data_IF_063218797421
#
_entry.id   IF_063218797421
#
_cell.length_a   1.000
_cell.length_b   1.000
_cell.length_c   1.000
_cell.angle_alpha   90.00
_cell.angle_beta   90.00
_cell.angle_gamma   90.00
#
_symmetry.space_group_name_H-M   'P 1'
#
loop_
_entity.id
_entity.type
_entity.pdbx_description
1 polymer ?
#
# COMPACT_ATOMS: atom_id res chain seq x y z
N UNK A 1 6.96 17.98 15.92
CA UNK A 1 6.58 17.91 17.20
C UNK A 1 6.17 16.96 18.05
N UNK A 2 6.33 16.03 18.39
CA UNK A 2 5.72 14.63 18.82
C UNK A 2 4.33 15.14 19.22
N UNK A 3 3.67 14.30 18.97
CA UNK A 3 1.68 13.85 19.83
C UNK A 3 1.65 12.41 19.20
N UNK A 4 0.69 12.08 20.27
CA UNK A 4 0.09 10.78 20.35
C UNK A 4 -1.56 11.09 19.70
N UNK A 5 -1.47 10.62 18.48
CA UNK A 5 -2.73 10.71 17.64
C UNK A 5 -3.15 9.29 16.85
N UNK A 6 -4.46 9.58 16.75
CA UNK A 6 -4.64 8.13 15.55
C UNK A 6 -4.48 8.28 14.53
N UNK A 7 -3.54 7.35 13.77
CA UNK A 7 -2.80 7.36 11.99
C UNK A 7 -3.99 7.94 11.53
N UNK A 8 -4.80 7.81 11.17
CA UNK A 8 -5.58 8.95 10.05
C UNK A 8 -5.31 10.29 10.48
N UNK A 9 -5.83 10.65 11.74
CA UNK A 9 -5.10 11.90 12.86
C UNK A 9 -3.98 12.53 12.00
N UNK A 10 -2.91 11.53 12.52
CA UNK A 10 -1.83 11.81 11.44
C UNK A 10 -1.66 12.57 9.99
N UNK A 11 -2.38 11.19 9.35
CA UNK A 11 -2.24 11.76 8.00
C UNK A 11 -2.79 12.44 7.56
N UNK A 12 -4.31 12.81 8.13
CA UNK A 12 -5.24 14.12 7.78
C UNK A 12 -4.00 15.79 8.42
N UNK A 13 -3.37 15.55 9.40
CA UNK A 13 -2.43 16.57 9.67
C UNK A 13 -1.25 16.70 8.89
N UNK A 14 -0.58 15.63 8.67
CA UNK A 14 0.14 15.56 6.90
C UNK A 14 -0.24 16.02 5.68
N UNK A 15 -1.33 15.59 5.38
CA UNK A 15 -1.77 16.13 4.32
C UNK A 15 -2.29 17.81 4.30
N UNK A 16 -2.68 18.42 5.74
CA UNK A 16 -3.45 19.86 5.76
C UNK A 16 -1.79 20.43 5.55
N UNK A 17 -0.45 20.10 5.99
CA UNK A 17 0.63 21.20 6.02
C UNK A 17 1.03 21.00 4.37
N UNK A 18 0.39 19.94 3.57
CA UNK A 18 0.68 20.00 2.20
C UNK A 18 0.09 21.16 1.69
N UNK A 19 -0.61 21.69 2.04
CA UNK A 19 -1.78 22.60 1.46
C UNK A 19 -2.41 22.48 0.28
N UNK A 20 -2.98 21.00 0.13
CA UNK A 20 -3.88 20.59 -1.12
C UNK A 20 -4.83 22.31 -1.30
N UNK A 21 -5.17 22.10 -2.79
CA UNK A 21 -6.09 23.41 -3.06
C UNK A 21 -7.50 22.74 -2.87
N UNK A 22 -7.99 21.05 -2.88
CA UNK A 22 -8.83 20.54 -3.04
C UNK A 22 -9.22 19.07 -2.52
N UNK A 23 -10.01 18.49 -1.17
CA UNK A 23 -10.39 17.54 -0.85
C UNK A 23 -10.96 16.81 -1.71
N UNK A 24 -11.14 15.72 -2.45
CA UNK A 24 -12.68 15.13 -2.92
C UNK A 24 -12.98 13.94 -2.26
N UNK A 25 -14.19 14.08 -1.54
CA UNK A 25 -14.30 13.37 -0.09
C UNK A 25 -15.55 11.96 -0.34
N UNK A 26 -15.48 11.17 -0.71
CA UNK A 26 -16.67 9.84 -0.40
C UNK A 26 -16.17 9.07 0.72
N UNK A 27 -17.04 8.86 1.83
CA UNK A 27 -16.86 7.76 2.68
C UNK A 27 -16.75 6.65 2.72
N UNK A 28 -15.21 5.45 3.13
CA UNK A 28 -15.59 4.79 3.20
C UNK A 28 -14.45 4.34 4.36
N UNK A 29 -14.71 2.99 4.84
CA UNK A 29 -14.29 2.30 5.99
C UNK A 29 -13.00 1.49 5.55
N UNK A 30 -12.08 1.79 6.32
CA UNK A 30 -11.74 2.59 7.06
C UNK A 30 -10.78 3.61 7.04
N UNK A 31 -10.98 4.22 5.84
CA UNK A 31 -10.52 5.77 5.98
C UNK A 31 -10.87 7.25 5.88
N UNK A 32 -12.49 6.95 6.39
CA UNK A 32 -13.38 7.94 6.89
C UNK A 32 -12.80 8.95 7.46
N UNK A 33 -11.93 8.19 8.82
CA UNK A 33 -11.26 9.63 9.61
C UNK A 33 -10.36 9.95 9.11
N UNK A 34 -9.73 10.15 7.92
CA UNK A 34 -9.04 10.96 7.60
C UNK A 34 -9.87 12.13 6.61
N UNK A 35 -10.83 11.31 6.29
CA UNK A 35 -11.32 12.64 5.51
C UNK A 35 -12.59 13.68 6.37
N UNK A 36 -13.09 13.15 7.20
CA UNK A 36 -13.51 13.94 8.74
C UNK A 36 -12.99 14.97 8.85
N UNK A 37 -11.38 14.12 9.62
CA UNK A 37 -10.28 15.53 9.52
C UNK A 37 -9.77 16.10 9.11
N UNK A 38 -9.46 15.54 7.86
CA UNK A 38 -9.72 17.15 6.96
C UNK A 38 -10.97 18.07 6.36
N UNK A 39 -11.95 17.76 6.37
CA UNK A 39 -13.02 18.25 6.34
C UNK A 39 -12.78 19.69 7.59
N UNK A 40 -12.83 18.54 8.56
CA UNK A 40 -12.68 19.60 10.30
C UNK A 40 -11.53 20.73 9.69
N UNK A 41 -10.53 20.90 9.64
CA UNK A 41 -9.48 21.39 9.25
C UNK A 41 -9.83 22.40 8.42
N UNK A 42 -10.25 22.15 7.16
CA UNK A 42 -10.56 23.29 6.73
C UNK A 42 -11.79 23.90 6.76
N UNK A 43 -13.00 23.44 7.31
CA UNK A 43 -13.74 24.36 8.29
C UNK A 43 -13.32 25.27 8.95
N UNK A 44 -12.16 24.88 9.74
CA UNK A 44 -11.70 25.83 10.90
C UNK A 44 -10.84 26.65 10.07
N UNK A 45 -10.85 26.81 9.06
CA UNK A 45 -9.43 27.69 8.16
C UNK A 45 -7.85 27.45 8.62
N UNK A 46 -7.88 25.77 8.54
CA UNK A 46 -6.50 25.64 8.96
C UNK A 46 -5.52 24.97 7.70
N UNK A 47 -6.12 24.91 6.70
CA UNK A 47 -5.89 24.79 5.49
C UNK A 47 -6.71 26.17 4.57
N UNK A 48 -5.21 26.82 4.16
CA UNK A 48 -5.77 28.04 3.74
C UNK A 48 -6.07 27.81 1.90
N UNK A 49 -6.86 28.50 1.63
CA UNK A 49 -7.29 28.15 0.50
C UNK A 49 -7.64 26.58 -0.71
N UNK A 50 -8.19 25.63 0.37
CA UNK A 50 -9.01 24.52 0.15
C UNK A 50 -10.28 24.27 -0.09
N UNK A 51 -10.63 23.82 -0.98
CA UNK A 51 -12.14 23.38 -1.16
C UNK A 51 -12.43 21.97 -0.47
N UNK A 52 -13.24 21.97 -0.14
CA UNK A 52 -13.34 20.58 1.17
C UNK A 52 -14.89 19.73 -0.21
N UNK A 53 -14.60 19.02 -1.20
CA UNK A 53 -15.72 18.74 -1.84
C UNK A 53 -16.70 17.27 -1.55
N UNK A 54 -17.64 16.80 -1.02
CA UNK A 54 -18.62 15.61 -1.18
C UNK A 54 -19.06 15.44 -2.55
N UNK A 55 -18.70 14.26 -2.77
CA UNK A 55 -18.87 13.74 -3.97
C UNK A 55 -20.59 12.87 -3.79
N UNK A 56 -21.05 11.85 -4.92
CA UNK A 56 -22.27 11.02 -5.02
C UNK A 56 -21.11 9.83 -4.98
N UNK A 57 -19.89 9.75 -5.46
CA UNK A 57 -19.68 8.43 -5.36
C UNK A 57 -17.90 8.78 -5.55
N UNK A 58 -16.99 7.34 -5.14
CA UNK A 58 -15.82 7.22 -5.80
C UNK A 58 -15.20 7.49 -6.21
N UNK A 59 -16.36 6.96 -8.15
CA UNK A 59 -15.52 7.74 -9.15
C UNK A 59 -15.82 9.30 -9.49
N UNK A 60 -16.47 9.29 -8.73
CA UNK A 60 -17.07 11.09 -8.82
C UNK A 60 -15.50 11.99 -8.19
N UNK A 61 -15.26 11.33 -7.03
CA UNK A 61 -14.05 12.09 -6.40
C UNK A 61 -12.86 12.10 -7.10
N UNK A 62 -12.59 11.10 -8.13
CA UNK A 62 -11.49 11.13 -8.62
C UNK A 62 -11.40 11.52 -9.83
N UNK A 63 -13.25 11.80 -10.42
CA UNK A 63 -13.08 12.72 -11.75
C UNK A 63 -12.99 14.24 -10.97
N UNK A 64 -13.47 14.50 -10.18
CA UNK A 64 -13.01 16.50 -9.53
C UNK A 64 -11.74 16.12 -9.36
N UNK A 65 -11.10 14.89 -9.23
CA UNK A 65 -9.34 15.42 -8.95
C UNK A 65 -9.14 15.91 -10.03
N UNK A 66 -9.02 15.04 -11.02
CA UNK A 66 -8.83 14.47 -11.87
C UNK A 66 -8.79 16.15 -13.03
N UNK A 67 -10.16 17.10 -13.22
CA UNK A 67 -10.24 18.15 -13.18
C UNK A 67 -9.87 19.27 -12.90
N UNK A 68 -10.19 19.26 -11.16
CA UNK A 68 -8.97 20.19 -10.34
C UNK A 68 -7.52 20.08 -10.65
N UNK A 69 -6.39 18.93 -10.77
CA UNK A 69 -5.32 19.17 -11.19
C UNK A 69 -5.25 19.50 -12.86
N UNK A 70 -6.44 19.36 -13.16
CA UNK A 70 -5.82 19.91 -15.01
C UNK A 70 -6.17 21.43 -14.91
N UNK A 71 -7.06 21.90 -13.44
CA UNK A 71 -7.47 23.66 -13.59
C UNK A 71 -5.77 23.97 -12.88
N UNK A 72 -4.56 23.14 -12.49
CA UNK A 72 -3.12 23.67 -11.82
C UNK A 72 -3.87 23.71 -10.52
N UNK A 73 -4.72 22.68 -9.96
CA UNK A 73 -4.90 22.76 -8.65
C UNK A 73 -4.06 21.61 -7.95
N UNK A 74 -3.43 21.83 -6.87
CA UNK A 74 -3.01 20.33 -5.91
C UNK A 74 -4.18 19.73 -5.30
N UNK A 75 -3.96 18.03 -5.57
CA UNK A 75 -5.62 17.84 -5.43
C UNK A 75 -5.46 16.23 -4.47
N UNK A 76 -6.03 16.27 -3.73
CA UNK A 76 -5.81 15.31 -2.93
C UNK A 76 -7.32 14.28 -3.01
N UNK A 77 -7.21 12.89 -2.62
CA UNK A 77 -8.40 12.18 -2.40
C UNK A 77 -7.94 10.89 -1.27
N UNK A 78 -9.21 10.33 -0.36
CA UNK A 78 -8.46 9.07 0.35
C UNK A 78 -9.51 8.08 0.07
N UNK A 79 -9.43 6.85 -0.36
CA UNK A 79 -10.42 5.39 -0.78
C UNK A 79 -9.91 4.42 0.11
N UNK A 80 -10.60 3.24 0.11
CA UNK A 80 -10.70 1.20 0.12
C UNK A 80 -11.03 0.54 -0.59
N UNK A 81 -10.73 -0.72 -0.80
CA UNK A 81 -11.29 -1.61 -1.30
C UNK A 81 -12.68 -1.12 -2.36
N UNK A 82 -13.68 -1.24 -2.23
CA UNK A 82 -14.60 -1.22 -3.01
C UNK A 82 -14.35 0.04 -3.92
N UNK A 83 -14.03 1.16 -3.43
CA UNK A 83 -14.50 2.69 -3.32
C UNK A 83 -13.34 2.72 -4.28
N UNK A 84 -11.77 2.06 -4.17
CA UNK A 84 -10.75 2.32 -5.06
C UNK A 84 -11.35 1.65 -6.88
N UNK A 85 -11.83 0.18 -6.66
CA UNK A 85 -12.44 -0.99 -7.24
C UNK A 85 -13.37 0.50 -8.16
N UNK A 86 -14.40 1.05 -7.54
CA UNK A 86 -15.16 2.09 -8.21
C UNK A 86 -14.56 3.20 -8.98
N UNK A 87 -13.33 3.58 -8.69
CA UNK A 87 -12.38 4.42 -9.27
C UNK A 87 -11.54 3.79 -10.54
N UNK A 88 -11.83 2.62 -10.73
CA UNK A 88 -10.93 2.23 -11.53
C UNK A 88 -10.34 2.62 -12.97
N UNK A 89 -11.18 2.75 -13.60
CA UNK A 89 -11.55 4.05 -15.28
C UNK A 89 -10.51 5.26 -14.86
N UNK A 90 -11.30 6.13 -13.74
CA UNK A 90 -10.58 7.53 -13.60
C UNK A 90 -9.09 7.12 -13.06
N UNK A 91 -8.46 6.08 -11.94
CA UNK A 91 -7.53 6.06 -11.76
C UNK A 91 -6.71 6.12 -13.26
N UNK A 92 -7.02 5.37 -14.31
CA UNK A 92 -5.84 5.04 -15.19
C UNK A 92 -6.16 6.72 -16.21
N UNK A 93 -6.85 7.48 -16.15
CA UNK A 93 -6.99 8.31 -16.94
C UNK A 93 -5.96 9.49 -16.28
N UNK A 94 -5.78 10.07 -14.77
CA UNK A 94 -5.15 10.26 -14.10
C UNK A 94 -3.78 10.65 -14.45
N UNK A 95 -3.50 8.99 -14.22
CA UNK A 95 -2.25 8.87 -14.96
C UNK A 95 -1.62 8.77 -16.54
N UNK A 96 -2.57 8.53 -17.06
CA UNK A 96 -2.63 8.45 -18.57
C UNK A 96 -2.49 10.48 -18.74
N UNK A 97 -2.83 10.97 -18.04
CA UNK A 97 -3.35 12.58 -18.87
C UNK A 97 -1.70 13.14 -17.77
N UNK A 98 -0.87 12.25 -16.83
CA UNK A 98 0.37 12.76 -16.12
C UNK A 98 0.01 13.69 -15.05
N UNK A 99 -1.18 13.74 -14.45
CA UNK A 99 -1.91 14.76 -13.34
C UNK A 99 -1.40 13.99 -11.58
N UNK A 100 -0.59 15.03 -11.33
CA UNK A 100 -0.23 15.08 -9.77
C UNK A 100 -1.06 14.60 -8.89
N UNK A 101 -2.29 14.09 -8.75
CA UNK A 101 -2.78 13.44 -7.96
C UNK A 101 -2.48 12.41 -6.55
N UNK A 102 -2.31 12.87 -5.31
CA UNK A 102 -1.94 12.43 -4.12
C UNK A 102 -3.41 11.66 -3.77
N UNK A 103 -3.43 10.38 -3.38
CA UNK A 103 -4.23 9.69 -2.56
C UNK A 103 -4.26 8.27 -1.41
N UNK A 104 -4.66 8.50 -0.88
CA UNK A 104 -4.23 7.75 0.39
C UNK A 104 -5.25 6.86 0.04
N UNK A 105 -4.72 5.47 0.08
CA UNK A 105 -5.61 3.97 0.39
C UNK A 105 -5.44 3.50 1.05
N UNK A 106 -6.24 3.09 2.25
CA UNK A 106 -6.38 2.72 3.50
C UNK A 106 -6.61 1.11 3.24
N UNK A 107 -5.72 -0.14 2.63
CA UNK A 107 -5.82 -0.70 2.19
C UNK A 107 -6.64 -2.09 3.11
N UNK A 108 -8.13 -2.33 2.33
CA UNK A 108 -8.78 -3.12 2.71
C UNK A 108 -9.17 -4.54 1.80
N UNK A 109 -9.81 -5.60 2.15
CA UNK A 109 -9.97 -7.03 1.87
C UNK A 109 -11.40 -5.79 0.67
N UNK A 110 -10.90 -6.65 -0.80
CA UNK A 110 -12.03 -6.78 -1.96
C UNK A 110 -13.13 -7.78 -1.67
N UNK A 111 -13.98 -7.86 -2.15
CA UNK A 111 -15.67 -8.25 -1.98
C UNK A 111 -15.50 -9.05 -3.10
N UNK A 112 -16.37 -10.06 -3.11
CA UNK A 112 -16.99 -11.04 -2.27
C UNK A 112 -16.43 -12.31 -1.59
N UNK A 113 -15.63 -12.89 -0.21
CA UNK A 113 -17.16 -12.17 0.50
C UNK A 113 -17.08 -10.82 1.13
N UNK A 114 -17.83 -9.80 1.95
CA UNK A 114 -17.29 -8.36 2.10
C UNK A 114 -16.51 -8.61 3.49
N UNK A 115 -15.78 -8.15 3.52
CA UNK A 115 -14.74 -7.33 4.61
C UNK A 115 -14.38 -6.33 4.80
N UNK A 116 -14.40 -5.69 6.17
CA UNK A 116 -13.90 -4.75 6.14
C UNK A 116 -12.35 -4.25 6.42
N UNK A 117 -11.76 -4.99 7.13
CA UNK A 117 -10.70 -5.78 7.69
C UNK A 117 -9.25 -5.63 6.11
N UNK A 118 -7.86 -5.49 7.09
CA UNK A 118 -7.23 -5.28 6.49
C UNK A 118 -6.60 -6.15 4.91
N UNK A 119 -6.57 -6.26 3.53
CA UNK A 119 -5.48 -7.01 3.05
C UNK A 119 -4.78 -5.96 2.18
N UNK A 120 -4.06 -6.39 1.08
CA UNK A 120 -3.66 -5.42 0.26
C UNK A 120 -4.16 -5.54 -1.16
N UNK A 121 -5.21 -6.63 -1.27
CA UNK A 121 -5.76 -6.74 -2.41
C UNK A 121 -6.11 -5.62 -3.36
N UNK A 122 -6.36 -4.43 -2.75
CA UNK A 122 -7.27 -3.20 -3.24
C UNK A 122 -6.15 -2.55 -3.91
N UNK A 123 -5.27 -2.42 -3.11
CA UNK A 123 -4.31 -1.23 -3.93
C UNK A 123 -3.11 -1.95 -5.00
N UNK A 124 -3.23 -3.62 -4.82
CA UNK A 124 -2.52 -4.70 -5.72
C UNK A 124 -3.15 -4.84 -6.61
N UNK A 125 -4.54 -4.61 -6.82
CA UNK A 125 -5.86 -4.54 -7.82
C UNK A 125 -5.36 -3.92 -8.85
N UNK A 126 -4.89 -2.49 -8.38
CA UNK A 126 -4.53 -0.89 -9.48
C UNK A 126 -3.06 -1.31 -9.86
N UNK A 127 -2.39 -2.06 -9.58
CA UNK A 127 -0.91 -2.19 -9.61
C UNK A 127 0.06 -1.31 -11.02
N UNK A 128 -1.10 -2.03 -12.33
CA UNK A 128 -0.66 -1.35 -13.97
C UNK A 128 -1.51 0.14 -14.02
N UNK A 129 -1.97 0.64 -12.93
CA UNK A 129 -2.25 2.16 -13.66
C UNK A 129 -2.01 2.62 -13.93
N UNK A 130 -0.47 2.66 -13.58
CA UNK A 130 0.32 3.69 -13.67
C UNK A 130 0.59 4.87 -12.40
N UNK A 131 0.17 4.60 -11.29
CA UNK A 131 0.04 5.22 -10.58
C UNK A 131 1.35 4.69 -9.36
N UNK A 132 2.15 5.37 -8.96
CA UNK A 132 3.12 4.98 -8.09
C UNK A 132 2.45 4.80 -6.52
N UNK A 133 3.41 3.63 -5.73
CA UNK A 133 2.31 2.66 -4.75
C UNK A 133 3.81 2.59 -3.76
N UNK A 134 3.20 3.46 -2.86
CA UNK A 134 4.07 3.48 -1.43
C UNK A 134 3.59 3.24 -0.57
N UNK A 135 4.05 2.04 -0.08
CA UNK A 135 3.54 1.35 1.32
C UNK A 135 3.93 1.69 2.89
N UNK A 136 3.37 2.75 3.48
CA UNK A 136 4.11 2.76 4.62
C UNK A 136 3.93 1.74 6.61
N UNK A 137 4.95 1.44 6.70
CA UNK A 137 5.27 0.45 7.77
C UNK A 137 4.25 1.07 9.27
N UNK A 138 4.62 1.88 9.38
CA UNK A 138 4.23 2.93 10.53
C UNK A 138 3.32 3.69 10.14
N UNK A 139 2.63 4.43 11.66
CA UNK A 139 1.73 5.50 11.46
C UNK A 139 2.88 6.69 11.36
N UNK A 140 4.04 6.73 11.63
CA UNK A 140 5.38 7.83 11.10
C UNK A 140 5.32 7.29 9.78
N UNK A 141 5.56 6.82 9.41
CA UNK A 141 5.78 6.11 8.33
C UNK A 141 4.89 7.14 7.19
N UNK A 142 3.50 6.26 7.78
CA UNK A 142 2.50 7.08 6.91
C UNK A 142 2.29 8.68 6.66
N UNK A 143 2.64 9.63 7.93
CA UNK A 143 2.88 10.80 7.96
C UNK A 143 3.80 11.11 6.79
N UNK A 144 5.08 10.93 6.71
CA UNK A 144 6.13 11.23 6.49
C UNK A 144 5.96 10.87 4.59
N UNK A 145 5.14 9.64 4.20
CA UNK A 145 5.19 9.39 3.23
C UNK A 145 3.96 10.22 2.47
N UNK A 146 3.10 10.59 2.81
CA UNK A 146 2.50 12.06 2.42
C UNK A 146 2.55 12.81 2.23
N UNK A 147 3.98 13.84 2.37
CA UNK A 147 4.48 14.54 2.45
C UNK A 147 5.28 14.52 1.27
N UNK A 148 6.24 13.35 1.20
CA UNK A 148 6.89 12.80 0.48
C UNK A 148 5.91 12.56 -1.15
N UNK A 149 4.81 11.81 -1.15
CA UNK A 149 4.13 12.25 -2.04
C UNK A 149 3.83 12.91 -2.80
N UNK A 150 3.12 14.39 -2.68
CA UNK A 150 3.15 15.44 -3.03
C UNK A 150 4.26 15.90 -3.84
N UNK A 151 5.46 16.13 -3.27
CA UNK A 151 7.00 16.25 -3.99
C UNK A 151 6.96 15.59 -4.82
N UNK A 152 6.62 14.15 -5.10
CA UNK A 152 7.36 13.07 -6.01
C UNK A 152 6.06 12.93 -6.96
N UNK A 153 5.03 13.86 -6.80
CA UNK A 153 3.76 13.75 -7.47
C UNK A 153 4.21 15.09 -8.78
N UNK A 154 4.21 15.69 -8.43
CA UNK A 154 4.49 17.07 -8.67
C UNK A 154 5.79 17.19 -9.03
N UNK A 155 6.78 16.73 -9.11
CA UNK A 155 8.43 16.49 -9.98
C UNK A 155 8.28 15.63 -11.28
N UNK A 156 7.70 14.15 -10.89
CA UNK A 156 7.41 13.41 -11.84
C UNK A 156 6.10 13.32 -13.06
N UNK A 157 5.41 14.35 -12.54
CA UNK A 157 3.51 14.48 -12.91
C UNK A 157 3.33 13.56 -13.24
N UNK A 158 2.92 12.72 -12.27
CA UNK A 158 2.63 11.49 -11.80
C UNK A 158 1.63 11.35 -10.93
N UNK A 159 0.52 10.15 -10.77
CA UNK A 159 -0.24 10.48 -9.35
C UNK A 159 0.39 9.33 -8.48
N UNK A 160 0.53 9.59 -7.27
CA UNK A 160 0.69 8.50 -5.75
C UNK A 160 -0.11 8.16 -4.94
N UNK A 161 -0.38 6.52 -4.92
CA UNK A 161 -0.99 6.15 -3.87
C UNK A 161 -0.21 6.12 -2.59
N UNK A 162 -0.56 6.49 -1.13
CA UNK A 162 0.42 6.33 -0.29
C UNK A 162 -0.74 5.24 0.55
N UNK A 163 -0.29 3.94 0.21
CA UNK A 163 -0.85 2.86 0.68
C UNK A 163 -1.04 2.97 2.02
N UNK A 164 -2.33 2.27 3.07
CA UNK A 164 -1.83 2.07 4.14
C UNK A 164 -2.48 0.96 5.58
N UNK A 165 -2.10 0.14 5.86
CA UNK A 165 -3.11 -0.98 6.26
C UNK A 165 -4.18 -0.70 7.02
N UNK A 166 -5.22 -0.66 6.82
CA UNK A 166 -6.47 -0.42 7.47
C UNK A 166 -6.72 -1.00 9.03
N UNK A 167 -7.14 -0.50 10.08
CA UNK A 167 -7.29 -0.70 10.91
C UNK A 167 -5.84 -0.80 11.99
N UNK A 168 -4.92 -1.60 11.27
CA UNK A 168 -3.78 -1.90 12.07
C UNK A 168 -3.27 -0.57 12.02
N UNK A 169 -2.66 0.06 10.79
CA UNK A 169 -2.27 1.70 10.75
C UNK A 169 -3.58 2.56 11.33
N UNK A 170 -4.44 2.65 10.48
CA UNK A 170 -5.76 3.77 10.05
C UNK A 170 -5.95 4.17 11.90
N UNK A 171 -6.28 3.39 12.68
CA UNK A 171 -7.16 3.22 13.84
C UNK A 171 -5.86 3.13 14.95
N UNK A 172 -4.78 2.98 14.37
CA UNK A 172 -3.90 2.75 15.74
C UNK A 172 -3.70 4.36 16.48
N UNK A 173 -3.23 4.40 17.57
CA UNK A 173 -3.18 5.40 18.56
C UNK A 173 -1.70 5.00 18.61
N UNK A 174 -0.60 6.06 18.28
CA UNK A 174 0.49 6.07 18.40
C UNK A 174 1.18 7.47 18.33
N UNK A 175 2.40 7.72 18.85
CA UNK A 175 3.53 8.51 19.13
C UNK A 175 4.10 9.16 18.20
N UNK A 176 3.63 10.09 17.08
CA UNK A 176 4.21 11.08 15.97
C UNK A 176 4.76 11.52 15.69
N UNK A 177 5.91 11.94 15.81
CA UNK A 177 6.61 13.69 14.84
C UNK A 177 6.34 13.81 13.90
N UNK A 178 4.85 15.00 13.97
CA UNK A 178 3.98 15.87 12.96
C UNK A 178 5.65 17.10 12.88
N UNK A 179 5.74 17.03 11.73
CA UNK A 179 6.71 18.51 11.04
C UNK A 179 5.89 19.42 11.66
N UNK A 180 6.84 21.05 11.51
CA UNK A 180 6.48 22.19 11.88
C UNK A 180 6.20 22.27 9.97
N UNK A 181 4.99 23.65 9.78
CA UNK A 181 4.98 23.93 8.51
C UNK A 181 5.81 24.41 7.56
N UNK A 182 6.46 25.50 8.45
CA UNK A 182 8.10 25.56 8.13
C UNK A 182 9.23 24.37 7.17
N UNK A 183 8.91 23.36 8.00
CA UNK A 183 9.97 22.47 7.49
C UNK A 183 8.89 21.94 6.10
N UNK A 184 7.86 21.81 5.92
CA UNK A 184 7.18 21.09 5.19
C UNK A 184 7.00 22.05 3.61
N UNK A 185 7.04 23.17 4.10
CA UNK A 185 7.24 24.63 2.68
C UNK A 185 8.66 24.40 2.25
N UNK A 186 9.59 24.16 3.11
CA UNK A 186 10.99 24.28 2.46
C UNK A 186 11.32 22.62 2.11
N UNK A 187 10.79 21.81 2.12
CA UNK A 187 10.61 20.44 1.14
C UNK A 187 9.37 20.58 0.38
N UNK A 188 8.14 20.39 0.04
CA UNK A 188 7.25 21.25 -0.89
C UNK A 188 7.31 22.75 -1.18
N UNK A 189 7.55 22.78 -2.14
CA UNK A 189 7.80 24.54 -2.45
C UNK A 189 6.33 24.67 -3.32
N UNK A 190 6.06 25.80 -3.71
CA UNK A 190 4.52 26.64 -4.34
C UNK A 190 4.59 24.81 -5.25
N UNK A 191 3.06 24.65 -5.98
CA UNK A 191 2.97 23.80 -6.98
C UNK A 191 2.87 24.56 -8.55
N UNK A 192 3.72 24.25 -8.99
CA UNK A 192 3.97 24.82 -10.45
C UNK A 192 3.27 23.61 -11.44
N UNK A 193 2.32 23.85 -12.27
CA UNK A 193 1.77 22.58 -12.72
C UNK A 193 2.39 22.56 -14.19
N UNK A 194 2.92 21.23 -14.33
CA UNK A 194 3.59 21.10 -15.84
C UNK A 194 2.77 21.19 -17.20
N UNK A 195 1.50 21.15 -17.12
CA UNK A 195 0.48 21.28 -17.81
C UNK A 195 -0.86 21.73 -16.87
N UNK A 196 -1.80 22.49 -17.80
CA UNK A 196 -2.71 23.28 -16.84
C UNK A 196 -3.41 23.70 -17.93
N UNK A 197 -4.89 23.71 -17.86
CA UNK A 197 -6.06 24.58 -18.60
C UNK A 197 -5.82 25.53 -18.21
N UNK A 198 -5.51 26.33 -19.22
CA UNK A 198 -5.42 28.43 -18.92
C UNK A 198 -5.98 28.96 -20.63
N UNK A 199 -7.34 29.77 -20.59
CA UNK A 199 -7.76 30.48 -21.06
C UNK A 199 -6.78 31.55 -21.94
N UNK A 200 -5.85 31.75 -21.55
CA UNK A 200 -4.82 32.96 -21.60
C UNK A 200 -3.47 31.50 -22.67
N UNK A 201 -3.28 30.42 -22.47
CA UNK A 201 -2.58 29.73 -23.45
C UNK A 201 -3.38 28.22 -23.26
N UNK A 202 -4.38 28.03 -24.40
CA UNK A 202 -4.81 27.37 -24.15
C UNK A 202 -4.11 26.01 -24.87
N UNK A 203 -4.44 24.91 -24.15
CA UNK A 203 -3.79 23.12 -24.32
C UNK A 203 -4.81 22.43 -24.38
N UNK A 204 -4.64 21.28 -25.20
CA UNK A 204 -5.70 20.16 -25.01
C UNK A 204 -5.13 19.06 -24.55
N UNK A 205 -5.88 18.65 -23.42
CA UNK A 205 -5.35 17.83 -22.40
C UNK A 205 -6.42 16.08 -22.91
N UNK A 206 -5.73 14.83 -22.93
CA UNK A 206 -6.37 13.82 -23.15
C UNK A 206 -6.96 13.72 -25.05
N UNK A 207 -6.54 14.18 -25.87
CA UNK A 207 -6.28 14.01 -27.41
C UNK A 207 -6.53 12.39 -27.06
N UNK A 208 -7.29 11.88 -28.44
CA UNK A 208 -7.19 10.82 -28.99
C UNK A 208 -6.00 10.90 -30.24
N UNK A 209 -5.28 9.57 -29.55
CA UNK A 209 -4.13 9.12 -30.37
C UNK A 209 -4.04 7.79 -30.84
N UNK A 210 -3.84 7.92 -32.43
CA UNK A 210 -3.92 6.80 -33.24
C UNK A 210 -2.95 6.35 -33.39
N UNK A 211 -3.04 4.62 -33.97
CA UNK A 211 -1.87 3.71 -33.68
C UNK A 211 -0.88 4.61 -34.53
N UNK A 212 -0.44 5.29 -35.05
CA UNK A 212 0.55 5.92 -35.53
C UNK A 212 1.78 6.76 -34.38
N UNK A 213 0.92 6.85 -33.28
CA UNK A 213 1.86 7.36 -32.10
C UNK A 213 1.27 6.72 -30.50
N UNK A 214 0.90 5.76 -30.56
CA UNK A 214 -0.03 5.33 -29.62
C UNK A 214 0.72 5.18 -29.02
N UNK A 215 1.97 3.82 -29.24
CA UNK A 215 3.49 3.38 -29.39
C UNK A 215 4.30 4.07 -28.29
N UNK A 216 4.24 4.92 -29.00
CA UNK A 216 5.37 6.34 -28.75
C UNK A 216 4.65 7.04 -27.26
N UNK A 217 3.40 7.22 -26.84
CA UNK A 217 3.11 7.99 -25.62
C UNK A 217 2.77 6.75 -24.81
N UNK A 218 2.95 5.42 -25.16
CA UNK A 218 3.18 4.26 -24.05
C UNK A 218 3.92 4.63 -23.79
N UNK A 219 5.60 4.34 -24.49
CA UNK A 219 7.02 4.43 -24.17
C UNK A 219 7.70 5.54 -23.47
N UNK A 220 6.58 6.69 -23.69
CA UNK A 220 7.01 8.04 -22.55
C UNK A 220 6.59 7.66 -21.31
N UNK A 221 5.58 7.30 -21.60
CA UNK A 221 4.55 6.70 -19.81
C UNK A 221 5.34 5.64 -18.83
N UNK A 222 6.20 4.82 -19.53
CA UNK A 222 6.80 3.87 -18.93
C UNK A 222 8.42 4.64 -18.78
N UNK A 223 8.90 5.57 -19.44
CA UNK A 223 10.23 6.30 -19.45
C UNK A 223 10.39 7.19 -17.57
N UNK A 224 8.80 7.84 -17.83
CA UNK A 224 8.65 8.90 -16.60
C UNK A 224 8.41 8.09 -15.23
N UNK A 225 7.60 6.58 -15.49
CA UNK A 225 7.77 5.94 -14.38
C UNK A 225 8.83 4.96 -13.95
N UNK A 226 9.33 4.88 -14.64
CA UNK A 226 11.06 3.93 -14.59
C UNK A 226 12.07 4.96 -13.77
N UNK A 227 12.30 6.68 -13.87
CA UNK A 227 12.75 7.59 -13.48
C UNK A 227 12.24 7.96 -12.03
N UNK A 228 10.81 7.55 -11.90
CA UNK A 228 10.74 7.12 -10.45
C UNK A 228 11.63 6.25 -9.39
N UNK A 229 12.38 5.70 -10.22
CA UNK A 229 13.42 4.57 -9.34
C UNK A 229 14.44 5.39 -8.82
N UNK A 230 14.88 6.53 -9.51
CA UNK A 230 15.85 7.90 -9.54
C UNK A 230 15.52 8.74 -8.29
N UNK A 231 14.11 9.20 -8.38
CA UNK A 231 13.72 10.19 -7.70
C UNK A 231 13.14 9.72 -6.21
N UNK A 232 12.84 8.61 -5.94
CA UNK A 232 12.50 8.31 -4.95
C UNK A 232 13.53 7.79 -3.73
N UNK A 233 14.88 6.88 -3.87
CA UNK A 233 16.02 7.76 -3.20
C UNK A 233 16.44 8.91 -2.45
N UNK A 234 15.87 10.07 -3.71
CA UNK A 234 16.57 11.24 -3.38
C UNK A 234 16.04 12.03 -2.90
N UNK A 235 14.84 11.80 -2.99
CA UNK A 235 13.41 12.63 -1.95
C UNK A 235 13.45 11.91 -0.69
N UNK A 236 14.13 10.75 -0.25
CA UNK A 236 14.38 10.16 0.66
C UNK A 236 15.70 10.58 1.60
N UNK A 237 16.54 11.39 0.76
CA UNK A 237 17.67 11.72 1.39
C UNK A 237 17.65 13.22 1.53
N UNK A 238 16.68 13.72 0.81
CA UNK A 238 16.39 14.85 1.06
C UNK A 238 15.12 15.22 2.28
N UNK A 239 14.75 14.51 1.95
CA UNK A 239 13.12 14.23 3.69
C UNK A 239 14.53 14.53 4.51
N UNK A 240 15.22 13.18 5.12
CA UNK A 240 16.30 13.10 5.99
C UNK A 240 16.87 14.50 6.53
N UNK A 241 17.61 14.97 6.03
CA UNK A 241 17.98 16.12 5.96
C UNK A 241 17.18 17.21 6.53
N UNK A 242 16.34 17.82 6.21
CA UNK A 242 15.03 18.25 6.64
C UNK A 242 14.51 17.82 8.17
N UNK A 243 14.13 16.69 8.18
CA UNK A 243 13.37 16.22 9.11
C UNK A 243 14.09 15.42 10.31
N UNK A 244 15.04 15.05 9.68
CA UNK A 244 15.88 14.30 10.76
C UNK A 244 15.77 13.30 10.39
N UNK A 245 14.96 12.40 10.05
CA UNK A 245 14.79 10.75 10.01
C UNK A 245 14.59 10.26 8.49
N UNK A 246 14.88 8.94 8.17
CA UNK A 246 14.48 8.22 7.11
C UNK A 246 13.39 7.54 6.77
N UNK A 247 12.53 8.14 5.67
CA UNK A 247 11.38 7.07 5.73
C UNK A 247 11.18 6.81 4.03
N UNK A 248 11.02 5.89 3.58
CA UNK A 248 10.67 5.89 2.26
C UNK A 248 11.41 5.36 1.10
N UNK A 249 11.86 5.78 0.06
CA UNK A 249 12.26 5.06 -1.14
C UNK A 249 12.18 4.09 -1.61
N UNK A 250 12.78 2.98 -2.08
CA UNK A 250 12.44 1.92 -2.52
C UNK A 250 12.09 1.07 -1.92
N UNK A 251 13.05 0.37 -0.55
CA UNK A 251 13.46 -0.19 0.50
C UNK A 251 14.30 -0.08 1.61
N UNK A 252 13.75 -0.88 2.75
CA UNK A 252 15.01 -1.13 3.71
C UNK A 252 15.14 -2.09 3.80
N UNK A 253 16.33 -2.55 4.47
CA UNK A 253 16.86 -3.80 5.20
C UNK A 253 17.45 -3.69 6.71
N UNK A 254 17.26 -5.07 7.34
CA UNK A 254 17.41 -5.15 8.97
C UNK A 254 17.96 -6.37 9.16
N UNK A 255 19.16 -6.33 9.57
CA UNK A 255 19.48 -7.46 10.01
C UNK A 255 20.23 -8.40 8.78
N UNK A 256 20.65 -7.53 7.84
CA UNK A 256 20.64 -8.46 6.20
C UNK A 256 22.22 -9.16 6.47
N UNK A 257 22.86 -8.56 7.13
CA UNK A 257 24.47 -9.37 7.21
C UNK A 257 24.50 -10.56 7.78
N UNK A 258 25.14 -11.37 6.73
CA UNK A 258 24.80 -12.90 7.37
C UNK A 258 24.09 -13.41 7.63
N UNK A 259 23.07 -13.35 6.81
CA UNK A 259 21.84 -13.86 6.69
C UNK A 259 21.57 -15.24 5.93
N UNK A 260 21.80 -16.72 5.76
CA UNK A 260 21.02 -17.72 4.91
C UNK A 260 19.63 -17.70 4.52
N UNK A 261 18.81 -16.62 4.99
CA UNK A 261 17.37 -16.71 5.02
C UNK A 261 16.96 -14.97 5.20
N UNK A 262 16.31 -14.52 3.50
CA UNK A 262 15.86 -13.16 3.89
C UNK A 262 14.30 -13.19 3.74
N UNK A 263 13.43 -13.06 4.48
CA UNK A 263 12.37 -12.39 4.63
C UNK A 263 11.66 -10.88 3.49
N UNK A 264 10.90 -11.12 3.08
CA UNK A 264 10.47 -9.79 2.80
C UNK A 264 8.79 -9.77 2.76
N UNK A 265 8.36 -8.39 2.80
CA UNK A 265 7.11 -8.27 2.71
C UNK A 265 7.05 -6.26 2.53
N UNK A 266 5.96 -6.27 2.81
CA UNK A 266 5.10 -4.43 2.59
C UNK A 266 4.31 -3.85 3.62
N UNK A 267 4.50 -3.03 4.36
CA UNK A 267 2.79 -2.57 4.82
C UNK A 267 3.64 -2.42 6.56
N UNK A 268 1.98 -2.76 7.11
CA UNK A 268 2.70 -3.12 8.35
C UNK A 268 2.75 -4.42 9.46
N UNK A 269 3.28 -5.72 8.56
CA UNK A 269 3.51 -6.75 9.13
C UNK A 269 4.94 -6.68 9.00
N UNK A 270 5.43 -5.19 8.86
CA UNK A 270 6.95 -5.19 9.01
C UNK A 270 7.47 -5.33 10.27
N UNK A 271 6.74 -4.64 11.39
CA UNK A 271 7.56 -4.61 12.45
C UNK A 271 7.47 -5.96 13.58
N UNK A 272 6.08 -6.49 13.01
CA UNK A 272 6.28 -7.80 13.83
C UNK A 272 6.98 -9.28 13.10
N UNK A 273 7.27 -8.79 11.85
CA UNK A 273 8.31 -9.36 11.19
C UNK A 273 9.96 -9.20 11.65
N UNK A 274 10.14 -8.04 12.01
CA UNK A 274 11.37 -7.64 12.83
C UNK A 274 11.49 -8.11 13.82
N UNK A 275 10.40 -7.87 14.92
CA UNK A 275 10.61 -8.13 16.06
C UNK A 275 10.68 -9.72 16.24
N UNK A 276 10.11 -10.75 15.36
CA UNK A 276 10.28 -12.10 15.35
C UNK A 276 11.56 -12.16 14.77
N UNK A 277 12.16 -11.84 13.90
CA UNK A 277 13.64 -11.95 13.86
C UNK A 277 14.68 -11.54 14.53
N UNK A 278 14.78 -10.86 15.19
CA UNK A 278 15.26 -10.22 16.68
C UNK A 278 15.32 -11.89 17.39
N UNK A 279 13.93 -11.95 18.02
CA UNK A 279 13.93 -13.49 18.84
C UNK A 279 14.40 -14.75 18.13
N UNK A 280 14.04 -14.83 16.66
CA UNK A 280 14.99 -15.93 15.43
C UNK A 280 16.50 -15.82 15.92
N UNK A 281 16.80 -14.71 15.39
CA UNK A 281 18.45 -14.62 15.88
C UNK A 281 18.97 -15.13 17.39
N UNK A 282 18.25 -14.74 18.16
CA UNK A 282 19.01 -15.02 19.51
C UNK A 282 18.51 -16.29 20.29
N UNK A 283 17.66 -17.05 19.11
CA UNK A 283 17.93 -18.47 18.67
C UNK A 283 19.01 -19.52 18.08
N UNK A 284 19.55 -18.37 17.55
CA UNK A 284 20.71 -19.11 16.64
C UNK A 284 20.48 -19.22 15.10
N UNK A 285 19.05 -18.89 14.66
CA UNK A 285 18.88 -18.62 13.24
C UNK A 285 19.37 -17.20 12.38
N UNK A 286 20.36 -17.27 11.32
CA UNK A 286 20.77 -16.29 10.37
C UNK A 286 19.10 -15.69 9.71
N UNK A 287 18.31 -14.88 10.11
CA UNK A 287 17.78 -14.44 9.21
C UNK A 287 17.40 -13.09 9.17
N UNK A 288 17.15 -12.50 8.00
CA UNK A 288 17.40 -10.98 7.72
C UNK A 288 15.76 -10.11 6.77
N UNK A 289 15.80 -9.20 7.07
CA UNK A 289 14.51 -8.64 7.03
C UNK A 289 14.92 -7.04 5.58
N UNK A 290 14.08 -7.67 4.59
CA UNK A 290 14.40 -6.75 3.45
C UNK A 290 12.25 -6.04 3.15
N UNK A 291 12.12 -4.75 3.94
CA UNK A 291 10.99 -3.64 3.68
C UNK A 291 10.77 -3.12 2.62
N UNK A 292 10.04 -3.74 1.77
CA UNK A 292 9.59 -3.17 0.42
C UNK A 292 8.90 -1.70 0.51
N UNK A 293 9.19 -0.72 0.20
CA UNK A 293 8.46 0.39 0.53
C UNK A 293 7.79 0.89 -0.77
N UNK A 294 8.67 0.85 -2.07
CA UNK A 294 7.86 1.10 -3.52
C UNK A 294 7.62 0.11 -4.07
N UNK A 295 6.22 -0.51 -4.58
CA UNK A 295 5.75 -1.87 -5.27
C UNK A 295 5.54 -1.29 -6.63
N UNK A 296 5.48 0.23 -6.81
CA UNK A 296 5.16 0.22 -8.15
C UNK A 296 6.19 1.93 -8.48
N UNK A 297 6.96 2.16 -9.17
CA UNK A 297 7.67 1.03 -10.39
C UNK A 297 8.24 0.23 -9.05
N UNK A 298 8.45 -1.14 -9.62
CA UNK A 298 8.59 -2.12 -8.67
C UNK A 298 10.49 -2.11 -8.93
N UNK A 299 11.08 -2.15 -7.63
CA UNK A 299 12.41 -1.88 -8.12
C UNK A 299 13.52 -3.01 -7.86
N UNK A 300 13.23 -3.35 -9.25
CA UNK A 300 13.67 -5.17 -9.93
C UNK A 300 15.66 -5.16 -9.19
N UNK A 301 16.10 -4.11 -9.35
CA UNK A 301 17.49 -4.34 -9.38
C UNK A 301 17.89 -4.24 -7.96
N UNK A 302 17.07 -3.11 -7.31
CA UNK A 302 17.71 -3.05 -5.65
C UNK A 302 17.09 -4.01 -4.60
N UNK A 303 15.73 -4.77 -5.21
CA UNK A 303 15.01 -5.71 -4.10
C UNK A 303 16.64 -7.57 -4.63
N UNK A 304 16.82 -7.36 -5.96
CA UNK A 304 17.69 -8.24 -6.44
C UNK A 304 19.06 -8.11 -5.76
N UNK A 305 19.43 -6.70 -5.74
CA UNK A 305 21.01 -6.57 -4.86
C UNK A 305 20.52 -7.03 -3.27
N UNK A 306 19.57 -6.43 -2.73
CA UNK A 306 18.97 -6.94 -1.35
C UNK A 306 18.75 -8.36 -1.02
N UNK A 307 18.38 -9.42 -1.88
CA UNK A 307 18.00 -10.60 -1.47
C UNK A 307 19.58 -11.34 -2.23
N UNK A 308 20.35 -10.96 -2.58
CA UNK A 308 22.04 -11.38 -3.01
C UNK A 308 22.65 -12.08 -1.93
N UNK A 309 22.70 -13.27 -1.95
CA UNK A 309 23.38 -14.24 -0.82
C UNK A 309 22.74 -15.31 -0.27
N UNK A 310 21.20 -15.07 -0.38
CA UNK A 310 20.57 -15.92 0.52
C UNK A 310 19.72 -16.77 -0.18
N UNK A 311 20.38 -18.16 0.89
CA UNK A 311 19.92 -19.31 -0.08
C UNK A 311 18.86 -19.71 0.01
N UNK A 312 17.35 -18.88 0.50
CA UNK A 312 16.18 -19.23 0.76
C UNK A 312 15.82 -17.51 1.03
N UNK A 313 14.42 -17.19 0.00
CA UNK A 313 13.87 -15.95 0.11
C UNK A 313 12.52 -16.35 0.70
N UNK A 314 11.80 -16.07 2.22
CA UNK A 314 10.29 -16.00 2.35
C UNK A 314 10.00 -14.88 1.91
N UNK A 315 8.72 -14.83 1.25
CA UNK A 315 7.77 -13.60 0.87
C UNK A 315 6.49 -13.51 1.73
N UNK A 316 6.39 -12.72 2.58
CA UNK A 316 4.98 -12.44 3.37
C UNK A 316 4.54 -11.76 2.56
N UNK A 317 2.89 -12.04 1.82
CA UNK A 317 2.15 -11.53 1.17
C UNK A 317 0.73 -11.34 1.75
N UNK A 318 0.25 -10.19 2.05
CA UNK A 318 -1.07 -9.99 2.49
C UNK A 318 -2.26 -9.96 1.28
N UNK A 319 -1.59 -10.29 -0.14
CA UNK A 319 -2.74 -10.66 -0.81
C UNK A 319 -2.67 -12.76 -1.32
N UNK A 320 -3.32 -12.71 -1.95
CA UNK A 320 -3.72 -14.19 -3.12
C UNK A 320 -4.29 -13.81 -4.76
N UNK A 321 -3.78 -14.07 -5.22
CA UNK A 321 -4.23 -14.18 -6.64
C UNK A 321 -4.79 -15.55 -6.86
N UNK A 322 -6.70 -15.74 -6.75
CA UNK A 322 -6.68 -17.17 -7.53
C UNK A 322 -6.33 -17.72 -8.40
N UNK A 323 -5.70 -19.03 -8.69
CA UNK A 323 -5.01 -19.76 -9.68
C UNK A 323 -3.80 -19.18 -9.48
N UNK A 324 -3.22 -18.26 -8.79
CA UNK A 324 -1.45 -17.96 -8.66
C UNK A 324 -1.14 -17.80 -7.39
N UNK A 325 -0.10 -17.09 -7.19
CA UNK A 325 0.47 -16.64 -5.40
C UNK A 325 0.58 -15.52 -5.27
N UNK A 326 0.88 -15.20 -3.99
CA UNK A 326 0.73 -13.62 -3.92
C UNK A 326 1.22 -12.58 -4.85
N UNK A 327 0.43 -11.45 -4.86
CA UNK A 327 1.12 -10.36 -5.76
C UNK A 327 2.86 -9.79 -5.34
N UNK A 328 3.19 -9.91 -4.51
CA UNK A 328 4.53 -9.86 -4.43
C UNK A 328 5.65 -10.68 -4.47
N UNK A 329 5.22 -12.10 -4.07
CA UNK A 329 5.73 -13.15 -4.39
C UNK A 329 5.83 -13.54 -6.09
N UNK A 330 4.91 -12.64 -7.11
CA UNK A 330 5.14 -12.89 -8.41
C UNK A 330 6.47 -11.62 -8.85
N UNK A 331 6.45 -10.36 -8.23
CA UNK A 331 7.64 -9.68 -8.71
C UNK A 331 9.29 -10.16 -8.16
N UNK A 332 8.61 -10.77 -6.73
CA UNK A 332 10.13 -11.09 -6.28
C UNK A 332 10.51 -12.11 -6.96
N UNK A 333 9.68 -12.71 -7.37
CA UNK A 333 10.49 -14.03 -8.69
C UNK A 333 11.17 -13.70 -9.64
N UNK A 334 10.57 -12.95 -10.39
CA UNK A 334 10.69 -12.40 -11.50
C UNK A 334 11.80 -11.52 -11.45
N UNK A 335 12.26 -10.45 -9.75
CA UNK A 335 13.65 -10.31 -9.55
C UNK A 335 14.51 -10.95 -9.49
N UNK A 336 14.46 -12.13 -8.83
CA UNK A 336 15.47 -13.42 -8.89
C UNK A 336 15.78 -14.23 -10.19
N UNK A 337 15.09 -14.22 -11.28
CA UNK A 337 15.21 -14.97 -12.18
C UNK A 337 16.17 -15.15 -13.03
N UNK A 338 16.82 -16.45 -12.71
CA UNK A 338 18.08 -17.18 -12.91
C UNK A 338 18.96 -16.56 -11.88
N UNK A 339 18.63 -16.64 -10.39
CA UNK A 339 19.45 -16.56 -9.69
C UNK A 339 20.17 -17.86 -8.69
N UNK A 340 18.55 -18.76 -8.81
CA UNK A 340 18.35 -20.19 -8.37
C UNK A 340 18.15 -20.12 -7.13
N UNK A 341 18.03 -18.93 -6.67
CA UNK A 341 17.57 -18.86 -5.33
C UNK A 341 16.01 -18.99 -5.24
N UNK A 342 16.17 -20.27 -4.11
CA UNK A 342 14.73 -20.85 -3.67
C UNK A 342 13.64 -19.80 -2.95
N UNK A 343 12.22 -19.62 -3.58
CA UNK A 343 11.48 -18.40 -2.90
C UNK A 343 10.40 -19.69 -2.40
N UNK A 344 9.20 -18.99 -1.28
CA UNK A 344 8.42 -19.67 -0.73
C UNK A 344 7.71 -18.31 -0.77
N UNK A 345 6.32 -18.35 -1.24
CA UNK A 345 5.48 -17.22 -1.13
C UNK A 345 4.35 -17.75 0.14
N UNK A 346 4.18 -16.99 1.21
CA UNK A 346 3.53 -17.19 2.63
C UNK A 346 2.03 -16.02 2.52
N UNK A 347 1.33 -16.58 2.33
CA UNK A 347 -0.30 -15.51 2.04
C UNK A 347 -0.23 -15.60 3.62
N UNK A 348 -0.53 -14.61 4.02
CA UNK A 348 -0.79 -14.03 5.19
C UNK A 348 -1.82 -13.04 5.91
N UNK A 349 -2.29 -12.86 6.99
CA UNK A 349 -3.06 -11.82 7.20
C UNK A 349 -4.54 -11.20 6.16
N UNK A 350 -5.11 -12.64 5.78
CA UNK A 350 -5.96 -12.12 4.64
C UNK A 350 -7.33 -11.63 5.60
N UNK A 351 -8.15 -10.68 5.25
CA UNK A 351 -9.32 -10.36 5.70
C UNK A 351 -9.20 -10.21 7.01
N UNK A 352 -7.93 -9.17 7.75
CA UNK A 352 -7.38 -9.02 8.63
C UNK A 352 -7.09 -9.73 9.89
N UNK A 353 -6.57 -11.46 9.37
CA UNK A 353 -5.99 -11.80 10.00
C UNK A 353 -5.12 -11.46 11.04
N UNK A 354 -4.81 -11.91 12.59
CA UNK A 354 -3.67 -11.41 13.15
C UNK A 354 -2.41 -12.16 12.45
N UNK A 355 -1.18 -11.62 12.19
CA UNK A 355 -0.50 -12.03 11.83
C UNK A 355 0.86 -11.87 13.22
N UNK A 356 0.87 -13.16 13.80
CA UNK A 356 1.59 -12.97 15.06
C UNK A 356 3.23 -13.73 15.09
N UNK A 357 4.11 -13.05 15.84
CA UNK A 357 5.37 -13.45 16.26
C UNK A 357 5.23 -14.89 16.02
N UNK A 358 4.46 -15.88 16.74
CA UNK A 358 4.67 -17.42 16.94
C UNK A 358 4.42 -17.65 15.33
N UNK A 359 3.48 -17.29 14.80
CA UNK A 359 3.43 -17.59 13.61
C UNK A 359 4.65 -17.46 12.41
N UNK A 360 4.96 -16.04 12.67
CA UNK A 360 6.41 -16.00 11.50
C UNK A 360 7.37 -17.10 12.16
N UNK A 361 7.39 -16.97 13.69
CA UNK A 361 9.01 -17.87 13.76
C UNK A 361 8.59 -19.34 13.60
N UNK A 362 7.22 -19.93 13.51
CA UNK A 362 6.99 -20.78 13.19
C UNK A 362 7.45 -21.52 11.29
N UNK A 363 6.38 -20.40 10.63
CA UNK A 363 7.15 -20.18 9.40
C UNK A 363 8.27 -20.13 9.27
N UNK A 364 8.99 -19.50 9.58
CA UNK A 364 10.98 -19.25 9.13
C UNK A 364 11.90 -20.14 9.76
N UNK A 365 11.53 -21.26 10.62
CA UNK A 365 11.93 -22.19 11.09
C UNK A 365 11.61 -23.46 10.60
N UNK A 366 10.39 -23.11 9.60
CA UNK A 366 10.13 -24.36 8.88
C UNK A 366 10.21 -24.12 7.20
N UNK A 367 10.68 -23.18 7.31
CA UNK A 367 11.56 -22.25 6.15
C UNK A 367 12.90 -23.06 5.79
N UNK A 368 13.85 -22.81 7.08
CA UNK A 368 15.33 -22.75 7.75
C UNK A 368 15.25 -24.34 6.65
N UNK A 369 14.30 -25.38 7.89
CA UNK A 369 14.15 -26.76 7.94
C UNK A 369 13.72 -27.42 6.49
N UNK A 370 13.46 -26.38 5.20
CA UNK A 370 13.02 -27.24 3.80
C UNK A 370 11.73 -27.62 3.53
N UNK A 371 10.53 -27.49 4.52
CA UNK A 371 9.53 -27.94 4.91
C UNK A 371 8.56 -27.15 4.36
N UNK A 372 9.05 -26.24 4.09
CA UNK A 372 7.86 -24.89 4.15
C UNK A 372 7.46 -25.09 2.19
N UNK A 373 6.26 -25.41 1.68
CA UNK A 373 6.09 -25.27 0.14
C UNK A 373 6.05 -24.59 -0.81
N UNK A 374 6.16 -23.95 -1.86
CA UNK A 374 6.16 -23.17 -2.90
C UNK A 374 5.45 -21.91 -2.22
N UNK A 375 4.23 -22.09 -2.00
CA UNK A 375 2.81 -21.53 -1.72
C UNK A 375 2.25 -21.80 -0.47
N UNK A 376 2.49 -21.16 0.85
CA UNK A 376 1.80 -21.51 2.18
C UNK A 376 1.06 -20.58 2.58
N UNK A 377 -0.15 -21.03 3.20
CA UNK A 377 -1.27 -20.43 3.66
C UNK A 377 -0.88 -20.05 5.05
N UNK A 378 -0.43 -19.28 5.98
CA UNK A 378 -0.05 -18.89 7.03
C UNK A 378 -1.25 -18.95 8.06
N UNK A 379 -1.79 -19.76 9.55
CA UNK A 379 -2.53 -20.29 9.97
C UNK A 379 -4.34 -20.62 9.34
N UNK A 380 -3.97 -20.95 7.91
CA UNK A 380 -4.85 -21.31 7.59
C UNK A 380 -5.62 -23.37 8.42
N UNK A 381 -7.07 -22.34 8.94
CA UNK A 381 -7.94 -23.77 9.31
C UNK A 381 -7.98 -24.98 8.28
N UNK A 382 -7.08 -25.82 8.61
CA UNK A 382 -7.34 -26.92 7.92
C UNK A 382 -8.28 -27.70 7.92
N UNK A 383 -8.60 -27.75 9.17
CA UNK A 383 -10.07 -28.51 9.58
C UNK A 383 -11.10 -28.06 8.73
N UNK A 384 -11.65 -26.50 8.79
CA UNK A 384 -12.32 -25.97 8.57
C UNK A 384 -12.91 -26.06 6.34
N UNK A 385 -11.24 -25.93 5.70
CA UNK A 385 -11.11 -26.18 4.76
C UNK A 385 -11.32 -27.35 4.52
N UNK A 386 -11.14 -28.61 4.84
CA UNK A 386 -11.31 -29.82 4.61
C UNK A 386 -12.72 -30.62 4.67
N UNK A 387 -13.90 -30.05 5.52
CA UNK A 387 -15.17 -30.06 5.75
C UNK A 387 -15.41 -29.36 5.19
N UNK A 388 -15.29 -28.03 4.42
CA UNK A 388 -15.90 -27.44 3.23
C UNK A 388 -15.67 -28.29 2.22
N UNK A 389 -14.23 -28.85 1.77
CA UNK A 389 -14.48 -29.40 0.69
C UNK A 389 -14.80 -30.72 0.29
N UNK A 390 -14.77 -31.44 1.49
CA UNK A 390 -15.93 -32.79 1.71
C UNK A 390 -17.25 -32.58 1.48
N UNK A 391 -17.91 -31.38 2.16
CA UNK A 391 -19.33 -31.19 1.59
C UNK A 391 -19.58 -31.00 -0.08
N UNK A 392 -18.71 -30.00 -0.72
CA UNK A 392 -18.29 -30.24 -1.83
C UNK A 392 -18.58 -31.23 -2.61
N UNK A 393 -17.35 -31.89 -2.35
CA UNK A 393 -17.60 -33.51 -2.91
C UNK A 393 -18.71 -34.50 -2.77
N UNK A 394 -19.13 -34.11 -1.84
CA UNK A 394 -20.67 -35.05 -1.34
C UNK A 394 -21.66 -34.59 -2.21
N UNK A 395 -22.11 -33.60 -2.50
CA UNK A 395 -23.15 -32.59 -3.21
C UNK A 395 -22.82 -31.38 -4.06
N UNK A 396 -23.73 -31.24 -5.20
CA UNK A 396 -23.17 -30.01 -6.10
C UNK A 396 -24.20 -29.05 -5.25
N UNK A 397 -24.87 -29.37 -4.76
CA UNK A 397 -25.87 -28.21 -4.14
C UNK A 397 -25.27 -28.16 -2.27
N UNK A 398 -23.88 -27.92 -1.86
CA UNK A 398 -23.12 -27.65 -0.80
C UNK A 398 -23.56 -26.57 -0.26
N UNK A 399 -24.10 -24.89 -1.16
CA UNK A 399 -24.22 -24.11 -0.42
C UNK A 399 -23.02 -23.02 -0.81
N UNK A 400 -23.23 -21.79 -0.70
CA UNK A 400 -22.17 -20.69 -0.72
C UNK A 400 -20.87 -21.16 0.36
N UNK A 401 -19.99 -20.86 0.31
CA UNK A 401 -18.87 -21.52 0.49
C UNK A 401 -18.36 -20.46 2.24
N UNK A 402 -18.69 -19.07 1.81
CA UNK A 402 -18.73 -18.19 3.32
C UNK A 402 -19.61 -18.57 4.07
N UNK A 403 -20.78 -18.53 4.16
CA UNK A 403 -21.84 -19.28 4.84
C UNK A 403 -21.60 -20.34 5.49
N UNK A 404 -21.46 -21.31 4.84
CA UNK A 404 -21.43 -22.57 5.59
C UNK A 404 -19.72 -22.67 6.50
N UNK A 405 -18.98 -21.48 5.64
CA UNK A 405 -17.59 -21.55 6.96
C UNK A 405 -17.97 -20.80 8.41
N UNK A 406 -18.90 -19.62 7.77
CA UNK A 406 -19.01 -19.12 9.14
C UNK A 406 -19.89 -19.97 10.19
N UNK A 407 -21.03 -20.76 9.69
CA UNK A 407 -21.58 -21.79 10.47
C UNK A 407 -20.61 -22.85 11.08
N UNK A 408 -19.81 -23.14 10.64
CA UNK A 408 -18.51 -24.01 11.34
C UNK A 408 -17.79 -23.42 12.59
N UNK A 409 -17.10 -22.26 11.90
CA UNK A 409 -16.39 -21.35 13.38
C UNK A 409 -17.57 -21.10 13.99
N UNK A 410 -18.85 -20.51 13.74
CA UNK A 410 -19.86 -20.87 14.93
C UNK A 410 -19.97 -21.84 15.74
N UNK A 411 -20.22 -22.63 15.54
CA UNK A 411 -20.39 -24.11 15.62
C UNK A 411 -19.10 -24.29 16.78
N UNK A 412 -18.07 -24.33 16.35
CA UNK A 412 -17.08 -24.67 17.15
C UNK A 412 -16.39 -23.97 18.00
N UNK A 413 -17.11 -22.44 17.75
CA UNK A 413 -16.58 -21.58 18.99
C UNK A 413 -18.00 -21.74 20.54
N UNK A 414 -18.77 -22.12 19.79
CA UNK A 414 -20.22 -22.86 20.65
C UNK A 414 -19.99 -23.63 21.48
N UNK A 415 -18.76 -24.71 20.85
CA UNK A 415 -18.38 -25.92 21.61
C UNK A 415 -17.73 -26.14 22.68
N UNK A 416 -16.57 -24.83 22.09
CA UNK A 416 -15.28 -24.61 23.30
C UNK A 416 -16.01 -23.56 24.10
N UNK A 417 -17.02 -22.80 24.12
CA UNK A 417 -17.36 -21.89 25.25
C UNK A 417 -18.47 -23.13 26.04
N UNK A 418 -19.19 -23.94 25.51
CA UNK A 418 -20.16 -25.03 26.61
C UNK A 418 -18.58 -25.72 27.76
N UNK A 419 -17.48 -26.08 26.57
CA UNK A 419 -16.44 -26.92 27.90
C UNK A 419 -15.93 -25.87 28.80
N UNK A 420 -16.12 -24.69 28.87
CA UNK A 420 -15.44 -23.76 29.97
C UNK A 420 -16.46 -23.77 30.82
#
# INVERSE_FOLDING_TARGET
MLKQLEGSQGVAQAVALCRPNIVCAYPISPQTHIVEALGRLVRAGKIEDCEYLNVESEFGAMSVAIGASAAGARAYTATASQGLLFMAEAIYNASGLGLPIVMTVANRAIGAPINIWNDQSDSLSQRDSGWLQLFAEDNQEAVDLHIQAFRIAEELSLPVMVCMDGFVLTHALERMDIPSQEQVDQFLPPYEPRQVLDPEDPVSIGAMVGPEAFTEVRYLAQHRFNTALEVLPRVQEEFAKIFGRRSGGLLSTYRTEDTDIRVIGMGSCIGTIKDSVDELRDEGLNVGVVSLKSFRPFPYDAVREALKGASRVVVIDRTVTPGSRGVLGMEVESALRGTGTAVNTVIAGLGGRAITRHSIKATLKDAAAGKLPDIFFMDLDRELVENQLAREAKTRRSGPAAEEMLKDVGRRSAAQAASK
#
